data_IF_856297088586
#
_entry.id   IF_856297088586
#
_cell.length_a   1.000
_cell.length_b   1.000
_cell.length_c   1.000
_cell.angle_alpha   90.00
_cell.angle_beta   90.00
_cell.angle_gamma   90.00
#
_symmetry.space_group_name_H-M   'P 1'
#
loop_
_entity.id
_entity.type
_entity.pdbx_description
1 polymer ?
#
# COMPACT_ATOMS: atom_id res chain seq x y z
N UNK A 1 -6.25 7.20 -7.53
CA UNK A 1 -5.28 6.34 -6.96
C UNK A 1 -5.66 6.67 -5.39
N UNK A 2 -6.40 5.24 -4.33
CA UNK A 2 -6.84 5.16 -3.59
C UNK A 2 -6.06 4.91 -1.97
N UNK A 3 -5.45 6.01 -1.33
CA UNK A 3 -4.50 5.78 -0.05
C UNK A 3 -5.15 4.55 0.73
N UNK A 4 -4.26 3.73 1.48
CA UNK A 4 -4.77 2.57 2.43
C UNK A 4 -3.97 2.84 4.03
N UNK A 5 -4.92 2.71 4.96
CA UNK A 5 -4.71 2.86 5.93
C UNK A 5 -4.78 2.29 7.32
N UNK A 6 -4.14 2.24 8.28
CA UNK A 6 -4.34 0.80 9.14
C UNK A 6 -3.70 1.45 10.52
N UNK A 7 -3.52 0.68 11.85
CA UNK A 7 -2.60 0.41 12.53
C UNK A 7 -1.99 -0.56 13.26
N UNK A 8 -0.74 -0.71 12.81
CA UNK A 8 0.20 -1.83 12.67
C UNK A 8 0.54 -2.08 14.13
N UNK A 9 -0.23 -1.96 15.68
CA UNK A 9 0.12 -1.87 16.40
C UNK A 9 -1.01 -2.88 17.16
N UNK A 10 -2.25 -2.68 16.26
CA UNK A 10 -3.42 -3.63 16.89
C UNK A 10 -2.86 -5.33 17.04
N UNK A 11 -2.56 -5.68 16.69
CA UNK A 11 -1.99 -7.13 16.32
C UNK A 11 -0.73 -7.75 17.47
N UNK A 12 0.13 -6.22 18.33
CA UNK A 12 1.46 -6.47 18.85
C UNK A 12 1.23 -5.88 20.57
N UNK A 13 1.85 -6.64 20.92
CA UNK A 13 1.78 -6.87 22.78
C UNK A 13 2.77 -7.52 23.27
N UNK A 14 3.00 -6.34 24.61
CA UNK A 14 4.42 -6.38 25.20
C UNK A 14 3.90 -8.10 26.18
N UNK A 15 4.76 -8.85 26.51
CA UNK A 15 4.50 -9.68 27.71
C UNK A 15 4.23 -8.93 29.02
N UNK A 16 5.14 -8.25 29.16
CA UNK A 16 5.37 -7.41 30.82
C UNK A 16 3.60 -6.36 30.80
N UNK A 17 3.65 -6.07 29.76
CA UNK A 17 1.90 -5.12 29.88
C UNK A 17 2.34 -3.81 29.84
N UNK A 18 3.66 -3.61 29.52
CA UNK A 18 3.74 -1.96 29.19
C UNK A 18 3.07 -1.55 27.89
N UNK A 19 3.50 -0.29 27.82
CA UNK A 19 2.95 0.40 26.59
C UNK A 19 3.79 0.53 25.13
N UNK A 20 3.65 0.03 24.36
CA UNK A 20 4.35 -0.27 22.95
C UNK A 20 3.60 0.72 22.10
N UNK A 21 5.12 1.23 21.24
CA UNK A 21 5.10 2.30 20.71
C UNK A 21 5.65 2.28 19.28
N UNK A 22 5.72 2.53 17.97
CA UNK A 22 6.21 2.57 16.87
C UNK A 22 7.54 3.61 16.85
N UNK A 23 8.79 3.07 16.67
CA UNK A 23 10.13 3.78 16.71
C UNK A 23 10.85 3.82 15.40
N UNK A 24 10.55 3.09 14.82
CA UNK A 24 11.32 3.31 12.91
C UNK A 24 10.66 2.40 12.06
N UNK A 25 10.94 2.72 10.96
CA UNK A 25 10.42 2.08 9.98
C UNK A 25 11.40 2.08 8.64
N UNK A 26 11.77 1.36 7.76
CA UNK A 26 12.60 1.13 6.52
C UNK A 26 14.34 2.00 7.19
N UNK A 27 14.39 1.80 7.96
CA UNK A 27 15.58 1.77 8.69
C UNK A 27 15.60 3.79 9.17
N UNK A 28 14.49 3.71 9.18
CA UNK A 28 14.37 5.74 9.69
C UNK A 28 14.06 5.43 11.40
N UNK A 29 14.61 6.01 11.51
CA UNK A 29 14.27 6.21 13.42
C UNK A 29 12.66 7.33 13.68
N UNK A 30 11.62 6.65 14.05
CA UNK A 30 10.32 7.56 14.14
C UNK A 30 10.52 8.15 15.93
N UNK A 31 10.51 9.12 15.96
CA UNK A 31 10.45 9.87 17.56
C UNK A 31 9.04 10.26 18.02
N UNK A 32 8.72 11.69 17.87
CA UNK A 32 7.49 11.62 18.25
C UNK A 32 6.40 12.15 16.94
N UNK A 33 6.88 12.16 15.56
CA UNK A 33 6.00 12.57 14.57
C UNK A 33 6.17 11.51 13.73
N UNK A 34 4.98 11.68 12.76
CA UNK A 34 5.33 10.36 11.34
C UNK A 34 6.21 10.73 10.77
N UNK A 35 6.85 9.71 10.21
CA UNK A 35 7.83 9.40 9.15
C UNK A 35 7.14 9.08 7.97
N UNK A 36 7.64 9.59 6.76
CA UNK A 36 7.60 9.34 5.59
C UNK A 36 8.59 8.34 4.49
N UNK A 37 8.65 7.30 4.42
CA UNK A 37 9.64 7.10 3.08
C UNK A 37 9.19 6.36 1.92
N UNK A 38 10.11 6.78 1.12
CA UNK A 38 9.63 6.09 -0.29
C UNK A 38 9.88 4.68 -0.30
N UNK A 39 9.12 3.76 -0.80
CA UNK A 39 9.23 2.17 -0.88
C UNK A 39 9.53 2.14 -2.16
N UNK A 40 10.99 1.29 -2.18
CA UNK A 40 11.34 0.77 -3.41
C UNK A 40 10.87 0.08 -4.85
N UNK A 41 10.24 -0.43 -3.81
CA UNK A 41 9.07 -1.06 -5.18
C UNK A 41 7.63 -0.13 -5.67
N UNK A 42 7.80 1.35 -4.63
CA UNK A 42 6.61 2.15 -5.49
C UNK A 42 5.88 2.72 -4.55
N UNK A 43 6.03 3.60 -4.60
CA UNK A 43 5.01 4.46 -3.65
C UNK A 43 5.62 5.08 -2.29
N UNK A 44 4.85 5.58 -1.19
CA UNK A 44 5.09 6.45 -0.29
C UNK A 44 4.51 5.68 1.14
N UNK A 45 4.91 5.21 2.03
CA UNK A 45 4.65 4.81 2.98
C UNK A 45 4.76 5.67 4.11
N UNK A 46 3.87 5.99 5.32
CA UNK A 46 4.04 6.92 6.36
C UNK A 46 4.01 6.14 7.90
N UNK A 47 5.00 6.19 8.67
CA UNK A 47 4.24 5.35 9.98
C UNK A 47 4.68 6.43 10.87
N UNK A 48 3.24 6.81 11.81
CA UNK A 48 3.50 7.48 13.19
C UNK A 48 3.89 6.89 14.64
N UNK A 49 4.16 7.27 15.50
CA UNK A 49 4.66 6.84 16.64
C UNK A 49 3.58 6.16 17.02
N UNK A 50 2.50 6.00 17.31
CA UNK A 50 0.99 5.62 17.73
C UNK A 50 0.57 4.70 17.10
N UNK A 51 1.19 4.27 15.77
CA UNK A 51 1.13 2.82 14.84
C UNK A 51 0.61 3.40 14.07
N UNK A 52 0.06 4.49 13.20
CA UNK A 52 -0.92 5.26 12.37
C UNK A 52 -0.10 4.97 11.22
N UNK A 53 -0.30 3.66 10.50
CA UNK A 53 0.45 3.42 8.98
C UNK A 53 -0.52 4.07 7.76
N UNK A 54 0.13 4.55 6.73
CA UNK A 54 -0.76 5.19 5.59
C UNK A 54 0.37 4.54 4.30
N UNK A 55 -0.33 4.21 3.45
CA UNK A 55 0.30 3.74 2.16
C UNK A 55 -0.79 4.32 0.77
N UNK A 56 0.53 5.16 0.18
CA UNK A 56 0.04 5.92 -1.03
C UNK A 56 0.74 5.43 -2.46
N UNK A 57 -0.31 4.25 -2.99
CA UNK A 57 0.62 3.96 -4.04
C UNK A 57 1.15 4.90 -5.41
N UNK A 58 0.60 6.43 -5.13
CA UNK A 58 1.52 7.32 -6.09
C UNK A 58 1.55 7.35 -7.54
N UNK A 59 0.92 6.42 -8.20
CA UNK A 59 0.34 6.12 -9.28
C UNK A 59 1.54 4.93 -9.58
N UNK A 60 2.21 4.32 -9.28
CA UNK A 60 3.12 3.71 -9.59
C UNK A 60 3.12 2.32 -9.58
N UNK A 61 1.69 1.93 -9.65
CA UNK A 61 1.29 0.93 -9.94
C UNK A 61 0.17 0.71 -11.08
N UNK A 62 -0.40 1.57 -11.78
CA UNK A 62 -1.63 1.70 -12.38
C UNK A 62 -1.10 1.06 -13.77
N UNK A 63 0.16 -0.05 -14.21
CA UNK A 63 0.11 -0.91 -14.55
C UNK A 63 -0.21 -2.57 -14.83
N UNK A 64 -0.66 -2.46 -12.94
CA UNK A 64 -1.26 -3.57 -13.34
C UNK A 64 -2.49 -4.18 -13.92
N UNK A 65 -2.73 -4.80 -14.32
CA UNK A 65 -4.01 -5.87 -15.34
C UNK A 65 -4.95 -5.52 -14.02
N UNK A 66 -6.56 -5.92 -14.48
CA UNK A 66 -7.65 -6.43 -13.62
C UNK A 66 -7.20 -7.73 -12.83
N UNK A 67 -7.08 -7.46 -11.58
CA UNK A 67 -7.04 -8.41 -10.71
C UNK A 67 -5.87 -8.99 -10.43
N UNK A 68 -4.79 -7.97 -11.18
CA UNK A 68 -3.47 -8.71 -10.77
C UNK A 68 -3.01 -7.89 -9.95
N UNK A 69 -2.34 -8.72 -8.72
CA UNK A 69 -2.07 -8.27 -7.31
C UNK A 69 -0.43 -8.11 -7.14
N UNK A 70 -0.41 -6.93 -6.16
CA UNK A 70 1.08 -6.92 -6.32
C UNK A 70 1.30 -6.79 -4.48
N UNK A 71 2.15 -7.45 -3.41
CA UNK A 71 2.79 -7.13 -2.47
C UNK A 71 3.72 -6.71 -2.28
N UNK A 72 3.68 -5.76 -1.21
CA UNK A 72 5.46 -5.57 -0.95
C UNK A 72 5.03 -5.50 0.78
N UNK A 73 6.20 -5.81 1.28
CA UNK A 73 6.38 -5.93 3.02
C UNK A 73 7.15 -5.13 3.89
N UNK A 74 7.02 -3.94 4.32
CA UNK A 74 7.96 -2.99 5.26
C UNK A 74 8.34 -3.56 6.92
N UNK A 75 9.16 -3.39 7.02
CA UNK A 75 10.04 -3.80 8.75
C UNK A 75 9.91 -2.21 8.95
N UNK A 76 9.05 -2.04 9.95
CA UNK A 76 8.94 -1.56 11.63
C UNK A 76 9.43 -2.06 12.88
N UNK A 77 9.97 -1.25 13.50
CA UNK A 77 10.67 -1.46 14.74
C UNK A 77 9.46 -0.78 15.64
N UNK A 78 8.97 -2.14 16.64
CA UNK A 78 8.40 -1.25 17.94
C UNK A 78 8.81 -1.26 19.38
N UNK A 79 8.99 -0.26 20.19
CA UNK A 79 9.76 0.26 21.39
C UNK A 79 9.02 0.09 21.85
N UNK A 80 9.04 -0.42 23.74
CA UNK A 80 8.51 -0.03 24.89
C UNK A 80 8.97 1.14 25.17
N UNK A 81 8.64 1.49 26.62
CA UNK A 81 9.42 2.49 27.61
C UNK A 81 10.02 2.34 28.27
N UNK A 82 10.60 0.95 28.48
CA UNK A 82 12.25 0.77 28.83
C UNK A 82 13.28 0.49 27.86
N UNK A 83 13.05 0.60 26.46
CA UNK A 83 13.91 1.02 25.69
C UNK A 83 14.63 -0.38 25.23
N UNK A 84 13.56 -1.47 25.14
CA UNK A 84 13.59 -2.76 24.78
C UNK A 84 12.87 -2.50 22.88
N UNK A 85 12.86 -3.32 21.90
CA UNK A 85 12.72 -3.29 20.72
C UNK A 85 12.57 -4.58 20.04
N UNK A 86 11.51 -4.69 19.32
CA UNK A 86 10.98 -6.22 18.33
C UNK A 86 11.14 -5.04 16.61
N UNK A 87 11.47 -6.13 15.66
CA UNK A 87 11.27 -5.83 14.50
C UNK A 87 10.01 -6.54 13.77
N UNK A 88 9.22 -6.15 13.32
CA UNK A 88 7.89 -7.08 12.48
C UNK A 88 7.35 -5.86 11.12
N UNK A 89 6.82 -6.73 10.46
CA UNK A 89 6.22 -6.72 8.71
C UNK A 89 4.92 -6.02 8.89
N UNK A 90 4.74 -5.23 8.47
CA UNK A 90 3.55 -4.56 7.97
C UNK A 90 3.60 -5.06 5.74
N UNK A 91 2.35 -5.84 5.93
CA UNK A 91 2.32 -6.87 4.43
C UNK A 91 1.38 -6.02 3.44
N UNK A 92 1.64 -4.98 3.01
CA UNK A 92 0.08 -3.96 1.96
C UNK A 92 0.13 -5.19 0.29
N UNK A 93 -1.04 -5.39 0.52
CA UNK A 93 -1.84 -5.95 -0.82
C UNK A 93 -2.61 -4.92 -1.93
N UNK A 94 -1.57 -4.67 -2.76
CA UNK A 94 -2.57 -3.96 -3.94
C UNK A 94 -2.88 -4.82 -4.91
N UNK A 95 -4.10 -4.33 -5.41
CA UNK A 95 -5.08 -5.61 -6.54
C UNK A 95 -5.29 -3.89 -7.73
N UNK A 96 -4.56 -4.24 -8.79
CA UNK A 96 -5.03 -3.73 -10.15
C UNK A 96 -6.51 -3.66 -10.27
N UNK A 97 -6.97 -2.71 -10.78
CA UNK A 97 -8.62 -2.20 -10.99
C UNK A 97 -8.13 -1.87 -12.84
N UNK A 98 -9.02 -2.14 -13.35
CA UNK A 98 -8.89 -2.05 -14.86
C UNK A 98 -10.02 -0.94 -15.07
N UNK A 99 -9.57 0.13 -15.39
CA UNK A 99 -10.54 1.24 -15.68
C UNK A 99 -10.75 1.60 -17.07
N UNK A 100 -10.01 0.90 -17.92
CA UNK A 100 -10.89 0.89 -19.40
C UNK A 100 -11.72 -0.69 -19.98
N UNK A 101 -12.90 0.57 -19.89
CA UNK A 101 -14.10 -0.35 -20.42
C UNK A 101 -14.22 -0.52 -22.18
N UNK A 102 -13.80 -1.25 -22.49
CA UNK A 102 -13.80 -2.03 -24.10
C UNK A 102 -15.47 -2.01 -24.93
N UNK A 103 -16.21 -1.33 -25.00
CA UNK A 103 -17.23 -1.55 -25.45
C UNK A 103 -17.47 -2.39 -26.94
N UNK A 104 -18.21 -3.12 -27.16
CA UNK A 104 -18.48 -3.97 -28.65
C UNK A 104 -18.92 -3.19 -29.60
N UNK A 105 -18.03 -2.94 -30.44
CA UNK A 105 -18.21 -2.16 -32.01
C UNK A 105 -19.27 -3.48 -33.05
N UNK A 106 -20.53 -3.01 -32.97
CA UNK A 106 -21.55 -3.76 -33.85
C UNK A 106 -21.57 -2.41 -35.53
N UNK A 107 -21.33 -3.25 -36.33
CA UNK A 107 -21.87 -2.63 -37.84
C UNK A 107 -22.51 -3.73 -38.68
N UNK A 108 -23.33 -3.22 -39.22
CA UNK A 108 -24.45 -4.06 -39.98
C UNK A 108 -24.47 -3.25 -41.74
N UNK A 109 -23.60 -4.28 -42.57
CA UNK A 109 -23.82 -4.12 -44.15
C UNK A 109 -24.51 -4.58 -44.95
N UNK A 110 -25.04 -4.55 -45.49
CA UNK A 110 -26.26 -4.70 -46.63
C UNK A 110 -24.74 -5.34 -47.94
N UNK A 111 -25.19 -6.29 -48.60
CA UNK A 111 -23.75 -6.65 -49.48
C UNK A 111 -23.82 -6.13 -50.59
N UNK A 112 -24.23 -5.02 -50.73
CA UNK A 112 -24.05 -3.43 -51.54
C UNK A 112 -23.06 -2.70 -50.92
N UNK A 113 -22.81 -2.57 -49.23
CA UNK A 113 -22.04 -1.21 -48.96
C UNK A 113 -20.38 -1.90 -48.14
N UNK A 114 -19.76 -1.27 -48.21
CA UNK A 114 -18.24 -1.00 -47.05
C UNK A 114 -18.41 -0.60 -45.87
N UNK A 115 -18.46 -1.04 -44.70
CA UNK A 115 -18.02 0.01 -43.75
C UNK A 115 -16.67 -0.55 -43.03
N UNK A 116 -15.88 0.83 -42.94
CA UNK A 116 -14.74 1.30 -42.52
C UNK A 116 -14.98 1.28 -40.77
N UNK A 117 -14.42 0.75 -40.06
CA UNK A 117 -14.35 0.75 -38.75
C UNK A 117 -12.88 1.57 -38.44
N UNK A 118 -12.62 2.31 -37.61
CA UNK A 118 -11.88 2.74 -37.05
C UNK A 118 -10.49 1.90 -36.29
#
# INVERSE_FOLDING_TARGET
>A
DDRVSGNVLENDSDPEGDTISVCGIGGETIGNVCVSIDVPEGGVAALCPNGTFTFDPNGDFESLGSEETFSLSLAYVTCDSQGLSDTALVTVEITGINDLIALDDSYTVTEDDRVSGN
#
